data_IF_916972935875
#
_entry.id   IF_916972935875
#
_cell.length_a   1.000
_cell.length_b   1.000
_cell.length_c   1.000
_cell.angle_alpha   90.00
_cell.angle_beta   90.00
_cell.angle_gamma   90.00
#
_symmetry.space_group_name_H-M   'P 1'
#
loop_
_entity.id
_entity.type
_entity.pdbx_description
1 polymer ?
#
# COMPACT_ATOMS: atom_id res chain seq x y z
N UNK A 1 -12.78 23.66 41.36
CA UNK A 1 -12.34 22.49 40.87
C UNK A 1 -11.37 22.80 40.16
N UNK A 2 -10.41 22.47 40.62
CA UNK A 2 -8.99 22.42 40.81
C UNK A 2 -8.19 20.97 39.49
N UNK A 3 -8.10 21.28 38.37
CA UNK A 3 -7.25 20.55 37.43
C UNK A 3 -5.63 20.67 38.18
N UNK A 4 -5.43 18.69 38.44
CA UNK A 4 -4.33 18.52 39.21
C UNK A 4 -2.75 18.88 37.80
N UNK A 5 -2.29 19.41 38.42
CA UNK A 5 -0.62 19.15 37.77
C UNK A 5 0.05 18.58 37.16
N UNK A 6 -0.78 16.88 37.67
CA UNK A 6 -0.10 15.63 36.72
C UNK A 6 -1.05 15.50 35.61
N UNK A 7 -2.30 15.95 35.29
CA UNK A 7 -3.20 16.02 34.41
C UNK A 7 -3.21 17.18 33.25
N UNK A 8 -2.36 17.97 33.65
CA UNK A 8 -2.02 19.31 32.59
C UNK A 8 -0.80 18.73 31.61
N UNK A 9 0.22 18.36 33.05
CA UNK A 9 1.91 17.65 32.18
C UNK A 9 1.25 16.67 31.21
N UNK A 10 0.49 15.63 31.06
CA UNK A 10 0.30 14.91 30.07
C UNK A 10 -0.57 15.70 28.91
N UNK A 11 -1.36 16.48 29.17
CA UNK A 11 -1.98 16.70 28.11
C UNK A 11 -0.56 17.57 27.16
N UNK A 12 0.13 18.59 27.67
CA UNK A 12 1.32 19.05 27.03
C UNK A 12 2.41 17.67 26.13
N UNK A 13 2.24 17.16 26.78
CA UNK A 13 3.36 15.79 26.14
C UNK A 13 2.44 15.02 25.07
N UNK A 14 1.07 14.90 25.37
CA UNK A 14 0.19 14.36 24.02
C UNK A 14 0.51 15.31 23.04
N UNK A 15 0.45 16.61 23.24
CA UNK A 15 0.23 17.70 22.09
C UNK A 15 1.49 17.83 21.48
N UNK A 16 2.90 17.70 22.37
CA UNK A 16 4.13 17.79 21.75
C UNK A 16 4.19 16.74 20.94
N UNK A 17 4.11 15.26 21.34
CA UNK A 17 4.47 14.27 20.54
C UNK A 17 3.68 14.38 19.12
N UNK A 18 2.31 14.94 19.33
CA UNK A 18 1.60 14.54 18.02
C UNK A 18 2.23 15.92 16.89
N UNK A 19 2.22 16.90 17.62
CA UNK A 19 2.92 18.37 17.24
C UNK A 19 4.63 17.58 16.06
N UNK A 20 5.23 16.55 17.13
CA UNK A 20 6.07 16.46 16.16
C UNK A 20 6.44 14.84 15.08
N UNK A 21 5.07 14.72 15.33
CA UNK A 21 4.64 13.30 14.33
C UNK A 21 4.26 14.19 12.77
N UNK A 22 3.29 14.71 13.51
CA UNK A 22 2.77 15.74 12.21
C UNK A 22 3.77 16.92 11.00
N UNK A 23 4.80 16.99 12.17
CA UNK A 23 5.99 17.81 11.59
C UNK A 23 6.94 17.01 10.58
N UNK A 24 7.11 15.48 10.93
CA UNK A 24 8.00 14.70 10.38
C UNK A 24 7.15 13.88 9.05
N UNK A 25 5.77 13.63 9.32
CA UNK A 25 5.40 12.40 8.82
C UNK A 25 3.95 13.08 8.05
N UNK A 26 3.46 14.35 8.53
CA UNK A 26 2.15 14.60 8.03
C UNK A 26 1.78 15.09 6.49
N UNK A 27 0.96 14.91 5.97
CA UNK A 27 0.76 15.58 4.60
C UNK A 27 0.11 16.73 4.39
N UNK A 28 0.00 17.72 3.38
CA UNK A 28 -0.08 19.20 3.53
C UNK A 28 -2.04 19.05 3.68
N UNK A 29 -2.76 18.16 2.98
CA UNK A 29 -3.93 17.96 3.44
C UNK A 29 -4.53 17.95 4.67
N UNK A 30 -3.78 17.06 5.39
CA UNK A 30 -3.95 16.38 7.05
C UNK A 30 -3.98 17.92 7.77
N UNK A 31 -2.66 18.23 7.65
CA UNK A 31 -2.29 19.52 7.92
C UNK A 31 -3.22 20.99 7.95
N UNK A 32 -3.99 21.27 6.95
CA UNK A 32 -4.84 22.17 6.26
C UNK A 32 -6.78 21.70 7.09
N UNK A 33 -6.84 20.33 6.87
CA UNK A 33 -8.20 20.00 6.93
C UNK A 33 -7.85 19.41 8.56
N UNK A 34 -7.25 19.06 9.28
CA UNK A 34 -7.59 17.86 10.25
C UNK A 34 -6.78 18.15 11.16
N UNK A 35 -5.51 19.22 10.93
CA UNK A 35 -4.97 19.64 12.58
C UNK A 35 -5.57 20.68 12.97
N UNK A 36 -5.57 21.03 14.43
CA UNK A 36 -6.33 21.95 15.80
C UNK A 36 -5.12 22.56 15.66
N UNK A 37 -5.93 23.66 15.86
CA UNK A 37 -4.77 25.17 15.94
C UNK A 37 -3.83 25.16 17.03
N UNK A 38 -4.11 24.58 18.28
CA UNK A 38 -2.96 24.56 18.98
C UNK A 38 -1.94 23.64 19.26
N UNK A 39 -1.86 22.70 18.14
CA UNK A 39 -0.80 21.95 17.50
C UNK A 39 -0.22 22.22 16.56
N UNK A 40 -0.84 23.32 15.54
CA UNK A 40 -0.18 23.86 14.39
C UNK A 40 0.86 25.09 15.43
N UNK A 41 0.29 25.66 16.48
CA UNK A 41 0.93 26.33 17.41
C UNK A 41 2.23 26.21 18.23
N UNK A 42 2.36 25.09 18.67
CA UNK A 42 2.76 24.07 19.18
C UNK A 42 3.93 23.60 18.28
N UNK A 43 3.48 23.19 16.95
CA UNK A 43 4.81 23.37 16.10
C UNK A 43 5.34 24.33 15.72
N UNK A 44 4.85 25.58 15.82
CA UNK A 44 5.48 27.16 15.08
C UNK A 44 6.28 27.40 16.39
N UNK A 45 6.23 27.55 17.91
CA UNK A 45 6.79 27.77 18.83
C UNK A 45 7.61 26.78 19.35
N UNK A 46 7.98 25.06 18.78
CA UNK A 46 8.57 24.41 19.44
C UNK A 46 9.58 24.45 18.73
N UNK A 47 9.46 24.13 17.96
CA UNK A 47 10.17 23.63 16.16
C UNK A 47 10.80 24.34 15.83
N UNK A 48 10.05 25.38 15.20
CA UNK A 48 10.55 26.52 13.96
C UNK A 48 10.76 27.71 15.18
N UNK A 49 10.70 27.58 16.39
CA UNK A 49 11.00 28.55 17.49
C UNK A 49 10.93 29.78 17.31
N UNK A 50 9.56 30.09 16.41
CA UNK A 50 8.99 31.49 15.95
C UNK A 50 8.34 32.40 17.05
N UNK A 51 8.69 33.65 17.08
CA UNK A 51 8.45 34.56 18.34
C UNK A 51 6.60 35.03 17.36
N UNK A 52 5.88 33.88 18.30
CA UNK A 52 4.16 34.38 18.63
C UNK A 52 3.42 34.79 18.84
N UNK A 53 4.07 35.64 19.75
CA UNK A 53 3.59 36.94 20.89
C UNK A 53 3.16 38.12 20.30
N UNK A 54 4.13 38.48 18.85
CA UNK A 54 3.80 39.39 18.06
C UNK A 54 2.95 39.75 16.57
N UNK A 55 2.05 38.57 17.04
CA UNK A 55 1.13 38.05 15.58
C UNK A 55 -0.22 38.20 16.23
N UNK A 56 -0.90 39.37 15.43
CA UNK A 56 -2.27 39.31 15.39
C UNK A 56 -2.95 37.70 14.66
N UNK A 57 -3.82 37.30 15.95
CA UNK A 57 -4.49 36.04 15.54
C UNK A 57 -4.10 35.05 14.64
N UNK A 58 -3.31 33.99 14.91
CA UNK A 58 -2.44 32.99 13.41
C UNK A 58 -3.84 32.29 13.64
N UNK A 59 -3.88 32.86 11.68
CA UNK A 59 -5.05 31.29 11.06
C UNK A 59 -3.93 30.34 10.82
N UNK A 60 -4.72 28.93 10.51
CA UNK A 60 -4.22 27.77 10.85
C UNK A 60 -3.48 27.71 9.25
N UNK A 61 -4.13 28.38 8.41
CA UNK A 61 -3.33 28.68 6.62
C UNK A 61 -2.19 29.37 7.08
N UNK A 62 -1.81 30.25 7.55
CA UNK A 62 -0.53 30.74 7.07
C UNK A 62 0.33 30.25 8.02
N UNK A 63 0.01 29.30 8.92
CA UNK A 63 1.08 28.58 10.00
C UNK A 63 1.73 27.18 9.44
N UNK A 64 0.75 26.41 8.50
CA UNK A 64 0.92 25.63 7.45
C UNK A 64 1.64 25.88 6.82
N UNK A 65 1.52 26.89 6.18
CA UNK A 65 2.31 27.49 5.12
C UNK A 65 3.88 27.41 5.28
N UNK A 66 3.93 28.29 6.73
CA UNK A 66 5.59 28.48 7.63
C UNK A 66 6.19 26.98 7.76
N UNK A 67 4.87 26.50 8.16
CA UNK A 67 5.41 24.52 8.49
C UNK A 67 5.98 23.84 7.13
N UNK A 68 4.97 23.92 6.06
CA UNK A 68 5.67 23.96 4.48
C UNK A 68 7.27 23.91 4.49
N UNK A 69 7.26 25.76 4.41
CA UNK A 69 8.41 26.18 3.72
C UNK A 69 9.66 25.75 5.14
N UNK A 70 9.41 25.68 6.23
CA UNK A 70 10.59 24.95 6.89
C UNK A 70 10.84 23.58 6.55
N UNK A 71 9.20 22.70 6.64
CA UNK A 71 10.06 21.74 6.14
C UNK A 71 10.71 21.07 4.40
N UNK A 72 10.83 22.22 3.79
CA UNK A 72 11.38 22.35 2.56
C UNK A 72 12.70 22.41 2.77
N UNK A 73 12.84 23.04 3.83
CA UNK A 73 14.76 23.83 3.97
C UNK A 73 15.12 22.49 4.97
N UNK A 74 14.30 21.98 5.80
CA UNK A 74 14.95 21.16 6.25
C UNK A 74 15.33 19.85 5.37
N UNK A 75 14.81 19.51 4.12
CA UNK A 75 14.51 18.55 3.33
C UNK A 75 13.98 17.48 4.13
N UNK A 76 12.66 17.81 4.58
CA UNK A 76 11.80 16.74 5.02
C UNK A 76 10.85 16.46 3.79
N UNK A 77 10.52 17.66 3.15
CA UNK A 77 9.33 17.09 2.11
C UNK A 77 10.59 18.08 0.77
N UNK A 78 10.12 17.29 -0.99
CA UNK A 78 10.58 18.00 -2.18
C UNK A 78 9.94 19.32 -1.97
N UNK A 79 10.40 20.07 -3.44
CA UNK A 79 9.76 20.70 -4.26
C UNK A 79 8.07 20.90 -4.14
N UNK A 80 7.69 19.48 -4.76
CA UNK A 80 6.10 19.41 -4.95
C UNK A 80 5.29 19.27 -3.73
N UNK A 81 6.03 19.16 -2.02
CA UNK A 81 5.69 19.00 -0.70
C UNK A 81 5.42 16.90 -0.54
N UNK A 82 6.23 16.55 -1.20
CA UNK A 82 6.25 15.32 -0.96
C UNK A 82 6.91 15.10 0.06
N UNK A 83 6.92 13.76 0.87
CA UNK A 83 7.77 13.24 2.06
C UNK A 83 8.92 12.71 1.56
N UNK A 84 9.90 13.13 1.96
CA UNK A 84 11.53 12.72 1.37
C UNK A 84 11.66 12.29 2.67
N UNK A 85 11.62 10.42 2.30
CA UNK A 85 12.27 9.44 3.32
C UNK A 85 13.80 8.71 3.22
N UNK A 86 14.19 9.52 4.49
CA UNK A 86 16.03 9.55 4.03
C UNK A 86 16.41 7.68 4.65
N UNK A 87 17.14 7.25 3.18
CA UNK A 87 18.43 6.47 3.39
C UNK A 87 19.58 7.03 2.51
N UNK A 88 20.57 7.40 2.92
CA UNK A 88 21.63 8.01 2.53
C UNK A 88 21.95 7.25 1.36
N UNK A 89 21.83 5.95 1.10
CA UNK A 89 22.00 4.62 0.57
C UNK A 89 21.12 4.72 -1.08
N UNK A 90 19.79 5.33 -0.64
CA UNK A 90 18.50 4.96 -1.59
C UNK A 90 18.82 6.00 -2.58
N UNK A 91 19.66 7.50 -2.10
CA UNK A 91 20.10 8.09 -3.45
C UNK A 91 20.85 8.13 -4.35
N UNK A 92 21.48 7.04 -4.58
CA UNK A 92 22.55 5.98 -6.02
C UNK A 92 21.17 5.53 -6.52
N UNK A 93 20.27 4.91 -6.34
CA UNK A 93 19.08 4.11 -7.31
C UNK A 93 17.52 5.03 -7.76
N UNK A 94 17.62 6.00 -7.27
CA UNK A 94 16.50 7.36 -7.79
C UNK A 94 17.15 7.44 -9.59
N UNK A 95 17.01 6.93 -10.42
CA UNK A 95 17.01 7.32 -11.46
C UNK A 95 15.65 7.24 -11.95
N UNK A 96 15.02 8.15 -12.19
CA UNK A 96 13.31 8.09 -12.16
C UNK A 96 12.79 7.64 -13.37
N UNK A 97 13.44 6.51 -14.16
CA UNK A 97 13.54 6.17 -15.94
C UNK A 97 13.23 4.93 -15.94
N UNK A 98 13.36 4.03 -14.83
CA UNK A 98 12.98 2.57 -14.93
C UNK A 98 11.56 2.28 -14.00
N UNK A 99 10.31 2.41 -13.70
CA UNK A 99 9.51 2.05 -13.38
C UNK A 99 9.08 0.42 -13.50
N UNK A 100 10.38 -0.30 -13.13
CA UNK A 100 10.01 -2.05 -13.56
C UNK A 100 10.59 -2.60 -12.29
N UNK A 101 10.29 -3.11 -11.67
CA UNK A 101 9.67 -3.46 -10.23
C UNK A 101 10.43 -5.10 -10.42
N UNK A 102 10.20 -5.91 -11.01
CA UNK A 102 10.55 -6.92 -11.79
C UNK A 102 11.69 -6.55 -12.73
N UNK A 103 12.83 -6.66 -12.85
CA UNK A 103 14.04 -6.63 -14.09
C UNK A 103 13.64 -7.84 -14.68
N UNK A 104 14.25 -7.99 -15.78
CA UNK A 104 14.73 -8.73 -16.60
C UNK A 104 14.97 -10.30 -16.32
N UNK A 105 16.20 -9.94 -15.50
CA UNK A 105 17.06 -10.64 -14.64
C UNK A 105 16.09 -11.69 -13.78
N UNK A 106 15.59 -10.66 -12.65
CA UNK A 106 13.91 -11.69 -11.67
C UNK A 106 13.61 -12.30 -12.51
N UNK A 107 12.86 -11.70 -13.92
CA UNK A 107 11.69 -12.21 -14.77
C UNK A 107 12.25 -14.06 -15.32
N UNK A 108 13.54 -13.94 -15.88
CA UNK A 108 14.51 -15.30 -15.85
C UNK A 108 14.45 -16.07 -15.32
N UNK A 109 14.72 -15.19 -13.83
CA UNK A 109 14.94 -16.59 -12.56
C UNK A 109 13.43 -17.06 -12.26
N UNK A 110 12.57 -16.34 -12.30
CA UNK A 110 11.04 -16.39 -12.38
C UNK A 110 10.83 -17.86 -13.47
N UNK A 111 11.18 -17.70 -14.22
CA UNK A 111 10.90 -18.94 -15.17
C UNK A 111 12.02 -20.05 -15.15
N UNK A 112 12.74 -20.30 -14.99
CA UNK A 112 13.78 -21.28 -14.58
C UNK A 112 13.04 -21.49 -13.04
N UNK A 113 12.58 -20.96 -12.00
CA UNK A 113 11.85 -21.52 -11.17
C UNK A 113 10.36 -22.81 -11.16
N UNK A 114 9.91 -21.90 -12.33
CA UNK A 114 8.47 -21.83 -12.96
C UNK A 114 9.07 -23.57 -13.61
N UNK A 115 9.94 -23.57 -14.34
CA UNK A 115 10.33 -25.08 -15.29
C UNK A 115 10.59 -26.19 -14.43
N UNK A 116 10.77 -25.54 -13.13
CA UNK A 116 11.41 -26.77 -12.08
C UNK A 116 10.21 -27.16 -11.12
N UNK A 117 9.37 -25.73 -10.78
CA UNK A 117 8.25 -26.27 -9.99
C UNK A 117 6.72 -27.47 -10.37
N UNK A 118 7.02 -28.55 -10.00
CA UNK A 118 6.20 -29.67 -9.52
C UNK A 118 4.86 -28.91 -8.81
N UNK A 119 3.98 -28.50 -9.57
CA UNK A 119 2.29 -28.37 -9.55
C UNK A 119 1.40 -29.50 -9.11
N UNK A 120 0.83 -29.62 -8.61
CA UNK A 120 -0.45 -30.30 -8.02
C UNK A 120 -1.85 -29.55 -9.22
N UNK A 121 -2.18 -30.94 -9.81
CA UNK A 121 -3.16 -31.18 -10.78
C UNK A 121 -4.07 -30.44 -10.38
N UNK A 122 -4.69 -30.09 -9.29
CA UNK A 122 -5.56 -28.75 -8.52
C UNK A 122 -5.16 -27.27 -8.42
N UNK A 123 -4.60 -27.16 -8.84
CA UNK A 123 -3.84 -25.60 -9.25
C UNK A 123 -3.87 -25.60 -10.20
N UNK A 124 -4.24 -24.68 -10.98
CA UNK A 124 -4.26 -23.94 -12.34
C UNK A 124 -2.59 -23.28 -12.72
N UNK A 125 -1.98 -24.24 -14.14
CA UNK A 125 -0.92 -23.45 -14.51
C UNK A 125 -0.66 -21.86 -13.98
N UNK A 126 0.34 -21.76 -13.80
CA UNK A 126 0.83 -20.29 -14.41
C UNK A 126 0.93 -19.67 -15.94
N UNK A 127 1.42 -18.80 -16.55
CA UNK A 127 1.51 -18.06 -17.43
C UNK A 127 2.96 -18.59 -17.57
N UNK A 128 3.15 -19.22 -19.12
CA UNK A 128 4.36 -19.89 -20.15
C UNK A 128 4.89 -18.69 -19.98
N UNK A 129 5.02 -17.45 -20.65
CA UNK A 129 5.73 -16.65 -20.58
C UNK A 129 5.37 -15.28 -19.61
N UNK A 130 5.76 -14.96 -18.51
CA UNK A 130 5.25 -14.20 -17.47
C UNK A 130 6.50 -12.65 -18.56
N UNK A 131 5.72 -11.87 -18.74
CA UNK A 131 6.40 -10.37 -18.74
C UNK A 131 6.89 -10.30 -20.40
N UNK A 132 6.09 -11.31 -21.56
CA UNK A 132 6.73 -11.16 -22.48
C UNK A 132 5.42 -10.66 -23.78
N UNK A 133 5.53 -9.71 -24.86
CA UNK A 133 4.72 -10.04 -25.49
C UNK A 133 4.08 -10.56 -26.25
N UNK A 134 5.09 -11.79 -26.52
CA UNK A 134 4.77 -13.17 -27.09
C UNK A 134 3.54 -14.21 -26.27
N UNK A 135 3.08 -13.50 -24.49
CA UNK A 135 2.55 -14.31 -23.70
C UNK A 135 1.33 -13.93 -23.73
N UNK A 136 0.82 -13.05 -24.45
CA UNK A 136 -0.76 -12.64 -24.46
C UNK A 136 -0.95 -12.44 -23.35
N UNK A 137 -2.76 -12.03 -23.20
CA UNK A 137 -3.74 -11.69 -22.03
C UNK A 137 -3.57 -12.71 -20.73
N UNK A 138 -2.97 -12.25 -19.63
CA UNK A 138 -2.97 -13.54 -18.79
C UNK A 138 -4.52 -14.03 -17.95
N UNK A 139 -5.13 -15.28 -17.88
CA UNK A 139 -6.04 -15.54 -17.29
C UNK A 139 -6.33 -15.02 -15.76
N UNK A 140 -7.40 -14.86 -15.07
CA UNK A 140 -7.30 -14.78 -13.41
C UNK A 140 -6.88 -15.50 -12.79
N UNK A 141 -7.05 -17.19 -13.54
CA UNK A 141 -6.27 -17.95 -12.82
C UNK A 141 -4.65 -18.48 -12.92
N UNK A 142 -4.09 -17.71 -14.20
CA UNK A 142 -2.79 -17.75 -14.42
C UNK A 142 -2.24 -16.87 -13.61
N UNK A 143 -3.15 -15.56 -13.44
CA UNK A 143 -2.68 -14.67 -12.65
C UNK A 143 -2.28 -14.90 -10.93
N UNK A 144 -3.55 -15.64 -10.26
CA UNK A 144 -3.69 -16.14 -9.23
C UNK A 144 -2.38 -17.25 -8.85
N UNK A 145 -2.29 -17.83 -9.98
CA UNK A 145 -1.21 -19.06 -8.94
C UNK A 145 0.24 -18.39 -9.27
N UNK A 146 0.55 -17.27 -10.55
CA UNK A 146 1.73 -16.66 -10.91
C UNK A 146 2.06 -16.09 -9.34
N UNK A 147 0.92 -15.08 -8.74
CA UNK A 147 1.26 -14.32 -7.84
C UNK A 147 1.29 -14.42 -5.98
N UNK A 148 0.50 -16.10 -6.07
CA UNK A 148 0.86 -17.05 -5.11
C UNK A 148 1.38 -17.65 -4.76
N UNK A 149 2.29 -18.29 -6.10
CA UNK A 149 3.12 -19.53 -5.58
C UNK A 149 4.12 -19.09 -6.97
N UNK A 150 4.26 -19.24 -7.58
CA UNK A 150 5.33 -18.88 -8.55
C UNK A 150 6.67 -17.41 -8.44
N UNK A 151 5.80 -16.36 -7.91
CA UNK A 151 6.60 -14.97 -7.40
C UNK A 151 6.93 -15.62 -5.81
N UNK A 152 6.27 -15.85 -4.70
CA UNK A 152 6.49 -15.60 -3.42
C UNK A 152 7.77 -16.68 -3.96
N UNK A 153 7.59 -17.83 -3.95
CA UNK A 153 8.66 -19.11 -4.13
C UNK A 153 10.24 -17.95 -4.45
N UNK A 154 10.17 -17.34 -5.73
CA UNK A 154 11.18 -16.98 -6.02
C UNK A 154 11.63 -15.72 -5.64
N UNK A 155 11.22 -15.11 -5.44
CA UNK A 155 11.51 -13.57 -4.49
C UNK A 155 11.88 -14.04 -3.33
N UNK A 156 11.07 -14.91 -2.57
CA UNK A 156 12.40 -14.98 -1.04
C UNK A 156 12.67 -15.79 -1.15
N UNK A 157 13.39 -16.96 -2.75
CA UNK A 157 14.67 -17.60 -2.60
C UNK A 157 15.63 -16.05 -2.82
N UNK A 158 15.42 -15.06 -3.92
CA UNK A 158 16.58 -13.98 -4.56
C UNK A 158 16.24 -13.30 -3.32
N UNK A 159 15.37 -12.33 -2.32
CA UNK A 159 15.26 -11.21 -1.87
C UNK A 159 15.52 -11.20 -0.56
N UNK A 160 15.51 -12.51 0.40
CA UNK A 160 15.65 -12.87 1.78
C UNK A 160 16.93 -13.40 2.21
N UNK A 161 17.86 -13.91 1.29
CA UNK A 161 18.83 -13.35 1.59
C UNK A 161 20.25 -13.08 2.02
N UNK A 162 21.01 -13.07 2.98
CA UNK A 162 22.48 -11.91 3.44
C UNK A 162 22.51 -11.08 2.22
N UNK A 163 22.81 -11.72 0.97
CA UNK A 163 23.18 -10.69 -0.56
C UNK A 163 22.26 -9.90 -0.76
N UNK A 164 20.80 -10.18 -0.20
CA UNK A 164 19.51 -8.99 -0.43
C UNK A 164 19.81 -7.63 -0.25
N UNK A 165 19.64 -6.77 -0.98
CA UNK A 165 19.59 -5.28 -0.05
C UNK A 165 17.87 -5.12 1.28
N UNK A 166 18.51 -3.85 1.61
CA UNK A 166 17.65 -3.59 2.95
C UNK A 166 16.63 -3.21 1.74
N UNK A 167 15.92 -2.45 0.61
CA UNK A 167 15.18 -2.43 -0.44
C UNK A 167 15.01 -3.53 -0.88
N UNK A 168 15.27 -3.97 -1.12
CA UNK A 168 14.80 -6.03 -1.16
C UNK A 168 13.31 -6.48 -0.45
N UNK A 169 14.42 -6.67 0.18
CA UNK A 169 13.88 -7.47 1.61
C UNK A 169 12.29 -6.34 1.91
N UNK A 170 12.18 -5.11 2.10
CA UNK A 170 11.24 -3.92 2.08
C UNK A 170 10.13 -4.73 0.78
N UNK A 171 10.53 -4.57 0.04
CA UNK A 171 9.53 -5.06 -1.07
C UNK A 171 9.01 -6.68 -1.34
N UNK A 172 10.34 -7.82 -1.08
CA UNK A 172 9.42 -8.89 -0.72
C UNK A 172 8.51 -8.91 0.51
N UNK A 173 8.76 -8.09 1.73
CA UNK A 173 7.81 -8.24 2.58
C UNK A 173 6.49 -7.41 2.33
N UNK A 174 6.54 -6.30 1.57
CA UNK A 174 5.30 -5.67 0.96
C UNK A 174 4.77 -6.30 0.64
N UNK A 175 5.25 -7.13 -0.71
CA UNK A 175 4.40 -8.50 -1.27
C UNK A 175 3.96 -9.63 -0.79
N UNK A 176 4.57 -9.81 0.15
CA UNK A 176 4.47 -11.28 0.98
C UNK A 176 2.83 -10.82 2.12
N UNK A 177 2.93 -10.01 2.15
CA UNK A 177 1.48 -9.20 3.40
C UNK A 177 0.64 -9.14 1.81
N UNK A 178 0.05 -8.86 0.56
CA UNK A 178 -0.38 -8.87 -0.17
C UNK A 178 -1.24 -10.08 -0.48
N UNK A 179 0.11 -10.92 -0.60
CA UNK A 179 -0.06 -12.36 -1.06
C UNK A 179 -0.86 -13.30 -0.15
N UNK A 180 -0.63 -12.99 1.50
CA UNK A 180 -1.51 -13.71 2.36
C UNK A 180 -2.93 -13.15 2.73
N UNK A 181 -3.50 -11.58 2.81
CA UNK A 181 -4.36 -11.34 2.23
C UNK A 181 -5.40 -11.98 1.39
N UNK A 182 -4.25 -12.02 -0.23
CA UNK A 182 -5.20 -12.97 -1.02
C UNK A 182 -5.81 -14.08 -1.00
N UNK A 183 -4.42 -14.88 -0.42
CA UNK A 183 -4.56 -16.16 0.54
C UNK A 183 -5.82 -16.69 1.06
N UNK A 184 -6.09 -15.59 2.51
CA UNK A 184 -6.92 -15.40 3.25
C UNK A 184 -8.26 -15.17 2.72
N UNK A 185 -8.22 -14.07 2.11
CA UNK A 185 -9.52 -14.16 0.82
C UNK A 185 -10.10 -15.02 0.21
N UNK A 186 -9.37 -15.89 -0.14
CA UNK A 186 -9.75 -17.22 -0.89
C UNK A 186 -10.46 -18.37 -0.26
N UNK A 187 -9.99 -18.35 1.37
CA UNK A 187 -10.68 -19.53 1.98
C UNK A 187 -12.29 -19.67 1.38
N UNK A 188 -12.73 -21.32 1.51
CA UNK A 188 -13.83 -21.78 1.47
C UNK A 188 -14.45 -21.86 2.84
N UNK A 189 -13.90 -21.65 4.40
CA UNK A 189 -14.29 -20.96 5.31
C UNK A 189 -13.91 -19.56 5.94
N UNK A 190 -14.42 -19.15 6.47
CA UNK A 190 -13.56 -17.96 7.07
C UNK A 190 -14.26 -17.59 8.63
N UNK A 191 -12.95 -17.61 9.89
CA UNK A 191 -12.84 -17.22 11.16
C UNK A 191 -13.16 -15.61 11.55
N UNK A 192 -13.25 -15.06 12.67
CA UNK A 192 -13.12 -13.92 12.29
C UNK A 192 -11.64 -13.62 12.74
N UNK A 193 -10.91 -14.69 13.04
CA UNK A 193 -8.69 -14.41 13.75
C UNK A 193 -8.62 -14.40 11.96
N UNK A 194 -9.43 -15.04 10.60
CA UNK A 194 -9.06 -14.83 9.46
C UNK A 194 -9.46 -13.35 9.06
N UNK A 195 -10.17 -12.70 9.27
CA UNK A 195 -10.50 -11.63 8.72
C UNK A 195 -9.81 -10.43 9.39
N UNK A 196 -10.12 -10.88 10.78
CA UNK A 196 -8.45 -9.32 11.23
C UNK A 196 -7.14 -9.69 11.12
N UNK A 197 -6.55 -11.11 10.74
CA UNK A 197 -5.30 -11.44 9.83
C UNK A 197 -5.57 -10.95 8.46
N UNK A 198 -6.60 -10.55 7.63
CA UNK A 198 -6.59 -10.18 6.56
C UNK A 198 -6.65 -8.55 6.64
N UNK A 199 -7.40 -7.64 7.35
CA UNK A 199 -7.27 -6.29 7.74
C UNK A 199 -5.37 -5.93 8.02
N UNK A 200 -5.32 -6.99 8.87
CA UNK A 200 -3.46 -6.51 9.31
C UNK A 200 -2.87 -6.29 7.64
N UNK A 201 -2.92 -8.16 7.19
CA UNK A 201 -2.26 -7.71 6.06
C UNK A 201 -2.46 -7.08 4.64
N UNK A 202 -3.35 -6.64 4.85
CA UNK A 202 -4.06 -5.10 3.70
C UNK A 202 -3.40 -3.85 4.22
N UNK A 203 -3.57 -3.42 4.95
CA UNK A 203 -3.16 -2.34 6.09
C UNK A 203 -1.69 -2.60 5.83
N UNK A 204 -1.16 -2.92 6.50
CA UNK A 204 0.34 -3.47 6.63
C UNK A 204 1.13 -3.69 4.99
N UNK A 205 0.38 -3.75 3.54
CA UNK A 205 0.60 -3.47 2.56
C UNK A 205 0.57 -2.32 2.03
N UNK A 206 -0.27 -1.96 2.12
CA UNK A 206 -0.70 -0.49 1.70
C UNK A 206 0.47 0.98 2.61
N UNK A 207 0.19 0.69 3.61
CA UNK A 207 1.12 1.68 4.33
C UNK A 207 2.77 1.35 4.58
N UNK A 208 3.15 0.33 3.54
CA UNK A 208 4.31 -0.06 3.11
C UNK A 208 4.60 0.32 1.59
N UNK A 209 3.55 0.00 1.57
CA UNK A 209 3.76 0.19 -0.19
C UNK A 209 3.72 1.83 -0.91
N UNK A 210 3.20 2.94 -0.11
CA UNK A 210 3.20 4.50 -0.15
C UNK A 210 4.37 4.72 0.42
N UNK A 211 5.37 3.82 1.30
CA UNK A 211 6.91 4.14 1.60
C UNK A 211 7.58 3.68 0.81
N UNK A 212 7.77 2.74 -0.18
CA UNK A 212 8.47 1.88 -0.69
C UNK A 212 8.30 2.43 -1.90
N UNK A 213 8.02 3.14 -2.62
CA UNK A 213 7.01 4.27 -3.89
C UNK A 213 6.66 5.29 -3.82
N UNK A 214 7.54 6.47 -3.19
CA UNK A 214 6.91 7.57 -3.66
C UNK A 214 6.62 8.06 -4.61
N UNK A 215 5.48 8.50 -4.39
CA UNK A 215 4.71 9.20 -5.88
C UNK A 215 3.82 8.29 -6.23
N UNK A 216 3.65 6.91 -5.46
CA UNK A 216 2.15 6.58 -6.60
C UNK A 216 0.89 6.51 -5.71
N UNK A 217 -0.49 6.65 -5.99
CA UNK A 217 -1.24 7.06 -5.17
C UNK A 217 -2.47 5.78 -5.42
N UNK A 218 -3.30 5.69 -4.11
CA UNK A 218 -4.11 4.73 -3.96
C UNK A 218 -5.14 4.25 -4.85
N UNK A 219 -5.29 3.43 -5.97
CA UNK A 219 -5.79 3.34 -6.41
C UNK A 219 -7.14 2.73 -5.92
N UNK A 220 -8.51 2.88 -6.89
CA UNK A 220 -10.04 2.61 -5.95
C UNK A 220 -10.05 1.31 -5.63
N UNK A 221 -9.39 0.37 -6.57
CA UNK A 221 -9.22 -1.42 -6.03
C UNK A 221 -8.39 -1.39 -4.80
N UNK A 222 -7.42 -0.72 -4.54
CA UNK A 222 -6.36 -1.05 -3.76
C UNK A 222 -7.63 -0.45 -2.25
N UNK A 223 -8.48 0.69 -2.48
CA UNK A 223 -9.02 1.08 -1.17
C UNK A 223 -10.13 0.28 -0.96
N UNK A 224 -11.26 -0.02 -2.22
CA UNK A 224 -11.72 -1.22 -2.09
C UNK A 224 -11.47 -2.49 -1.50
N UNK A 225 -10.13 -2.60 -1.30
CA UNK A 225 -9.96 -4.01 -0.73
C UNK A 225 -9.71 -3.58 1.06
N UNK A 226 -9.49 -2.41 1.43
CA UNK A 226 -9.58 -2.17 2.73
C UNK A 226 -11.17 -2.43 3.49
N UNK A 227 -12.26 -2.36 2.98
CA UNK A 227 -13.45 -2.69 3.31
C UNK A 227 -14.14 -4.41 2.94
N UNK A 228 -13.22 -5.21 2.41
CA UNK A 228 -13.16 -6.09 2.15
C UNK A 228 -13.22 -7.07 3.23
N UNK A 229 -12.63 -6.85 4.42
CA UNK A 229 -13.04 -7.59 5.45
C UNK A 229 -14.39 -7.39 5.99
N UNK A 230 -14.95 -6.46 5.97
CA UNK A 230 -16.40 -6.19 6.51
C UNK A 230 -17.13 -7.06 5.39
N UNK A 231 -16.86 -7.30 4.34
CA UNK A 231 -17.81 -8.14 3.07
C UNK A 231 -17.66 -9.29 3.70
N UNK A 232 -16.16 -9.88 4.39
CA UNK A 232 -16.14 -11.26 4.65
C UNK A 232 -16.70 -12.03 5.44
N UNK A 233 -16.98 -10.68 6.98
CA UNK A 233 -17.56 -10.97 8.10
C UNK A 233 -19.08 -10.94 7.43
N UNK A 234 -19.89 -10.26 6.77
CA UNK A 234 -21.12 -10.53 6.70
C UNK A 234 -21.53 -11.06 5.43
N UNK A 235 -21.00 -11.27 4.77
CA UNK A 235 -21.00 -12.46 3.23
C UNK A 235 -20.61 -13.85 3.61
N UNK A 236 -19.08 -13.67 4.38
CA UNK A 236 -18.37 -15.19 4.47
C UNK A 236 -17.66 -14.98 3.28
N UNK A 237 -17.64 -16.63 3.28
CA UNK A 237 -15.87 -16.87 2.06
C UNK A 237 -16.60 -16.18 0.80
N UNK A 238 -15.83 -15.68 -0.09
CA UNK A 238 -15.84 -14.87 -1.42
C UNK A 238 -16.02 -15.77 -2.79
N UNK A 239 -16.48 -17.43 -2.33
CA UNK A 239 -16.72 -18.19 -2.83
C UNK A 239 -18.23 -17.90 -3.46
N UNK A 240 -19.17 -18.04 -2.08
CA UNK A 240 -20.52 -17.45 -2.51
C UNK A 240 -20.94 -16.73 -2.94
N UNK A 241 -20.27 -15.80 -3.29
CA UNK A 241 -20.85 -14.43 -3.77
C UNK A 241 -19.84 -13.47 -4.98
N UNK A 242 -19.10 -14.60 -5.19
CA UNK A 242 -18.16 -13.82 -6.71
C UNK A 242 -19.12 -14.28 -8.01
N UNK A 243 -18.63 -13.09 -8.82
CA UNK A 243 -18.77 -12.92 -10.27
C UNK A 243 -19.32 -14.26 -11.50
N UNK A 244 -18.20 -15.00 -10.85
CA UNK A 244 -17.85 -16.14 -11.63
C UNK A 244 -19.12 -17.33 -12.52
N UNK A 245 -20.12 -17.55 -11.73
CA UNK A 245 -20.94 -18.14 -12.04
C UNK A 245 -22.01 -16.98 -12.90
N UNK A 246 -21.82 -16.17 -12.93
CA UNK A 246 -22.52 -14.67 -14.37
C UNK A 246 -21.56 -14.88 -15.02
N UNK A 247 -20.27 -14.68 -15.09
CA UNK A 247 -19.62 -14.49 -16.30
C UNK A 247 -20.09 -16.67 -17.22
N UNK A 248 -20.36 -17.62 -16.82
CA UNK A 248 -20.02 -18.48 -17.17
C UNK A 248 -21.55 -18.52 -17.52
N UNK A 249 -22.59 -17.44 -17.30
CA UNK A 249 -23.91 -17.43 -17.87
C UNK A 249 -23.34 -16.58 -18.88
N UNK A 250 -22.84 -15.53 -19.21
CA UNK A 250 -22.54 -14.70 -19.92
C UNK A 250 -22.21 -15.05 -21.01
N UNK A 251 -21.16 -15.98 -20.92
CA UNK A 251 -20.33 -16.83 -21.90
C UNK A 251 -21.58 -17.64 -22.20
N UNK A 252 -22.34 -18.50 -21.75
CA UNK A 252 -23.29 -19.30 -22.31
C UNK A 252 -23.86 -18.26 -22.90
N UNK A 253 -24.75 -17.61 -22.96
CA UNK A 253 -25.67 -16.58 -24.03
C UNK A 253 -25.05 -16.10 -24.70
N UNK A 254 -23.94 -15.68 -24.88
CA UNK A 254 -23.22 -15.05 -26.14
C UNK A 254 -22.76 -15.94 -27.71
N UNK A 255 -23.34 -17.36 -26.74
CA UNK A 255 -23.14 -18.45 -27.88
C UNK A 255 -24.53 -18.83 -28.36
N UNK A 256 -25.75 -18.27 -27.91
CA UNK A 256 -26.55 -18.20 -28.49
C UNK A 256 -26.96 -17.71 -29.77
N UNK A 257 -27.02 -18.43 -30.93
CA UNK A 257 -27.14 -17.30 -32.00
C UNK A 257 -28.39 -16.66 -32.10
N UNK A 258 -28.60 -15.08 -31.97
CA UNK A 258 -29.79 -14.22 -32.08
C UNK A 258 -29.77 -14.02 -33.31
N UNK A 259 -29.96 -14.93 -34.65
CA UNK A 259 -30.28 -14.17 -35.90
C UNK A 259 -31.67 -14.05 -35.81
N UNK A 260 -32.50 -13.57 -35.08
CA UNK A 260 -33.52 -13.36 -35.53
C UNK A 260 -33.63 -11.21 -36.24
N UNK A 261 -32.76 -11.52 -37.45
CA UNK A 261 -33.44 -10.70 -38.35
C UNK A 261 -35.04 -10.66 -39.02
N UNK A 262 -35.66 -9.76 -38.15
CA UNK A 262 -36.99 -9.41 -39.13
C UNK A 262 -36.65 -9.72 -40.69
N UNK A 263 -37.21 -10.85 -41.36
CA UNK A 263 -37.69 -10.55 -42.47
C UNK A 263 -38.62 -9.37 -42.94
#
# INVERSE_FOLDING_TARGET
>A
MGWTDATEKKCLLSLQSEAQRLYREGSRDVMRFHMKLDVAVEICKSILKLPLEDLAEPDLGTLVNWIQEDRKRARIINSKEILIVPDPRDAALADHTKTAVLGNQTLSEVKSDMARLLLPSCVGRGPHRPGEAAGGRLKADEWRTFCTVNLPITLTRLWSGDSATTHERRMLKNFLHLVQAVRIASFREISNADVQAYEFHMHAYLTSLLSLYPGIKIVPNQHISLHFGEHLKRWGPVHSWRCFAFERFNGMIQRIMTNSKRT
#
